data_IF_136720488968
#
_entry.id   IF_136720488968
#
_cell.length_a   1.000
_cell.length_b   1.000
_cell.length_c   1.000
_cell.angle_alpha   90.00
_cell.angle_beta   90.00
_cell.angle_gamma   90.00
#
_symmetry.space_group_name_H-M   'P 1'
#
loop_
_entity.id
_entity.type
_entity.pdbx_description
1 polymer ?
#
# COMPACT_ATOMS: atom_id res chain seq x y z
N UNK A 1 31.28 1.49 11.43
CA UNK A 1 29.73 1.92 12.05
C UNK A 1 29.33 3.31 11.74
N UNK A 2 28.89 3.94 10.88
CA UNK A 2 28.28 5.26 10.20
C UNK A 2 27.72 5.88 11.65
N UNK A 3 28.45 7.06 12.45
CA UNK A 3 27.66 7.66 13.29
C UNK A 3 25.76 7.89 13.08
N UNK A 4 25.04 7.58 14.13
CA UNK A 4 23.61 8.03 13.28
C UNK A 4 23.69 9.38 13.73
N UNK A 5 23.01 10.49 12.10
CA UNK A 5 23.30 11.73 11.97
C UNK A 5 22.04 12.12 13.27
N UNK A 6 21.81 12.32 14.07
CA UNK A 6 20.75 13.33 15.63
C UNK A 6 19.93 13.79 14.83
N UNK A 7 19.85 14.65 14.08
CA UNK A 7 18.78 15.22 12.98
C UNK A 7 17.78 14.48 12.39
N UNK A 8 17.76 13.30 12.35
CA UNK A 8 16.97 12.46 11.44
C UNK A 8 15.98 11.90 12.79
N UNK A 9 14.75 11.49 12.16
CA UNK A 9 13.59 10.48 12.86
C UNK A 9 14.08 9.32 12.83
N UNK A 10 14.01 8.24 14.13
CA UNK A 10 13.98 6.86 13.75
C UNK A 10 13.63 6.31 12.61
N UNK A 11 12.74 6.75 12.01
CA UNK A 11 12.13 6.01 10.31
C UNK A 11 12.96 6.86 9.42
N UNK A 12 13.59 7.69 9.16
CA UNK A 12 14.49 8.38 8.34
C UNK A 12 15.40 7.84 8.50
N UNK A 13 16.19 7.44 9.55
CA UNK A 13 17.35 6.44 9.77
C UNK A 13 17.28 5.17 9.22
N UNK A 14 16.49 4.48 9.63
CA UNK A 14 15.84 3.33 9.33
C UNK A 14 15.46 2.99 7.70
N UNK A 15 15.26 4.38 6.84
CA UNK A 15 14.88 4.17 4.97
C UNK A 15 16.30 4.32 4.79
N UNK A 16 17.58 4.75 5.57
CA UNK A 16 18.72 5.14 4.56
C UNK A 16 19.58 4.20 4.79
N UNK A 17 19.73 3.58 3.27
CA UNK A 17 20.27 2.23 3.30
C UNK A 17 19.71 1.18 3.60
N UNK A 18 18.52 1.49 3.63
CA UNK A 18 17.51 0.41 3.10
C UNK A 18 17.59 -0.37 1.49
N UNK A 19 17.81 -1.87 1.33
CA UNK A 19 17.89 -1.95 0.63
C UNK A 19 16.52 -3.11 0.78
N UNK A 20 15.73 -2.89 -0.75
CA UNK A 20 14.68 -3.61 -1.18
C UNK A 20 14.76 -5.10 -0.50
N UNK A 21 14.23 -6.35 -0.17
CA UNK A 21 14.72 -7.45 -0.19
C UNK A 21 13.83 -7.92 -1.93
N UNK A 22 14.11 -9.17 -1.92
CA UNK A 22 13.64 -9.99 -3.33
C UNK A 22 12.18 -9.81 -2.98
N UNK A 23 11.30 -10.33 -2.16
CA UNK A 23 9.84 -10.41 -1.98
C UNK A 23 9.63 -8.79 -2.12
N UNK A 24 10.12 -7.89 -1.83
CA UNK A 24 9.65 -6.33 -1.67
C UNK A 24 9.52 -6.03 -3.63
N UNK A 25 10.79 -5.90 -4.22
CA UNK A 25 11.43 -6.05 -5.31
C UNK A 25 9.83 -6.50 -6.16
N UNK A 26 9.49 -8.02 -6.23
CA UNK A 26 9.05 -8.64 -6.05
C UNK A 26 7.11 -8.11 -6.54
N UNK A 27 6.82 -7.80 -5.33
CA UNK A 27 5.62 -6.96 -5.06
C UNK A 27 5.44 -5.57 -5.50
N UNK A 28 6.80 -4.93 -5.31
CA UNK A 28 6.50 -3.49 -6.17
C UNK A 28 6.33 -3.90 -7.87
N UNK A 29 6.62 -4.38 -8.24
CA UNK A 29 7.15 -5.37 -9.59
C UNK A 29 5.68 -5.28 -10.07
N UNK A 30 4.86 -6.71 -9.29
CA UNK A 30 3.81 -6.80 -9.63
C UNK A 30 2.92 -5.79 -9.41
N UNK A 31 2.83 -4.62 -8.62
CA UNK A 31 1.60 -3.18 -8.23
C UNK A 31 2.14 -2.69 -9.53
N UNK A 32 3.30 -2.28 -9.68
CA UNK A 32 3.56 -1.06 -10.80
C UNK A 32 2.89 -2.14 -11.95
N UNK A 33 2.88 -3.03 -12.30
CA UNK A 33 2.52 -3.62 -13.74
C UNK A 33 0.86 -3.80 -13.37
N UNK A 34 -0.06 -4.02 -12.19
CA UNK A 34 -1.37 -3.83 -12.13
C UNK A 34 -1.80 -3.18 -12.01
N UNK A 35 -1.24 -2.01 -11.77
CA UNK A 35 -1.19 -0.52 -10.78
C UNK A 35 -3.19 0.03 -11.44
N UNK A 36 -3.35 -0.43 -13.03
CA UNK A 36 -4.46 -0.11 -13.73
C UNK A 36 -5.86 -0.59 -12.60
N UNK A 37 -5.42 -1.55 -12.09
CA UNK A 37 -6.47 -1.99 -11.22
C UNK A 37 -7.19 -1.13 -10.12
N UNK A 38 -5.66 -0.46 -9.36
CA UNK A 38 -6.16 0.55 -8.22
C UNK A 38 -6.83 1.63 -9.13
N UNK A 39 -6.56 1.81 -10.05
CA UNK A 39 -7.45 3.04 -10.74
C UNK A 39 -8.38 3.26 -10.86
N UNK A 40 -9.05 1.77 -11.38
CA UNK A 40 -10.69 1.46 -11.57
C UNK A 40 -11.04 1.23 -9.82
N UNK A 41 -10.27 0.24 -8.87
CA UNK A 41 -10.24 0.26 -7.57
C UNK A 41 -10.58 2.06 -7.18
N UNK A 42 -10.60 3.06 -7.84
CA UNK A 42 -10.85 4.24 -6.78
C UNK A 42 -12.47 4.65 -7.28
N UNK A 43 -12.74 4.09 -8.29
CA UNK A 43 -14.23 4.79 -8.83
C UNK A 43 -15.22 3.58 -7.53
N UNK A 44 -14.65 2.58 -7.16
CA UNK A 44 -15.21 2.05 -6.97
C UNK A 44 -15.14 2.30 -5.08
N UNK A 45 -14.27 2.83 -4.92
CA UNK A 45 -13.96 2.56 -3.30
C UNK A 45 -14.43 4.07 -2.94
N UNK A 46 -15.65 4.75 -3.66
CA UNK A 46 -16.37 6.31 -3.44
C UNK A 46 -17.07 6.33 -2.06
N UNK A 47 -17.96 4.77 -1.99
CA UNK A 47 -18.94 5.14 -1.04
C UNK A 47 -18.03 4.89 0.18
N UNK A 48 -17.58 3.82 0.63
CA UNK A 48 -16.28 3.81 1.29
C UNK A 48 -15.54 5.05 2.22
N UNK A 49 -15.00 5.56 0.84
CA UNK A 49 -14.42 6.98 1.31
C UNK A 49 -15.64 7.68 2.06
N UNK A 50 -16.44 7.90 1.32
CA UNK A 50 -17.08 9.15 1.27
C UNK A 50 -17.87 8.75 2.92
N UNK A 51 -18.03 7.70 3.21
CA UNK A 51 -18.25 7.59 4.75
C UNK A 51 -17.08 7.84 5.67
N UNK A 52 -15.97 6.97 5.24
CA UNK A 52 -14.69 7.38 5.80
C UNK A 52 -14.64 9.02 6.15
N UNK A 53 -14.73 9.77 5.50
CA UNK A 53 -14.81 11.39 5.40
C UNK A 53 -15.70 12.16 5.79
N UNK A 54 -17.46 11.58 6.31
CA UNK A 54 -18.15 12.00 6.97
C UNK A 54 -17.79 12.34 8.52
N UNK A 55 -16.98 11.30 9.20
CA UNK A 55 -16.32 11.13 10.16
C UNK A 55 -15.40 12.48 10.64
N UNK A 56 -14.73 13.25 9.41
CA UNK A 56 -13.98 13.76 9.53
C UNK A 56 -13.94 15.46 10.26
N UNK A 57 -13.69 15.97 11.21
CA UNK A 57 -14.24 17.16 11.80
C UNK A 57 -13.34 17.91 11.06
N UNK A 58 -13.77 19.30 11.01
CA UNK A 58 -12.99 20.80 11.12
C UNK A 58 -12.49 20.88 9.24
N UNK A 59 -13.01 20.36 8.41
CA UNK A 59 -12.87 21.32 6.75
C UNK A 59 -14.10 21.82 6.75
N UNK A 60 -13.81 23.24 6.31
CA UNK A 60 -14.45 24.08 6.54
C UNK A 60 -14.74 24.57 4.83
N UNK A 61 -13.99 23.77 3.84
CA UNK A 61 -14.54 24.12 2.43
C UNK A 61 -14.52 22.81 2.14
N UNK A 62 -15.87 22.95 0.67
CA UNK A 62 -16.22 21.80 0.00
C UNK A 62 -14.78 21.29 -1.13
N UNK A 63 -14.21 22.22 -1.20
CA UNK A 63 -12.90 21.76 -2.01
C UNK A 63 -11.96 21.12 -1.07
N UNK A 64 -11.74 21.07 -0.04
CA UNK A 64 -10.90 20.30 1.00
C UNK A 64 -11.58 19.11 1.48
N UNK A 65 -13.35 18.81 1.40
CA UNK A 65 -13.82 17.64 1.68
C UNK A 65 -13.34 16.98 -0.14
N UNK A 66 -13.53 17.38 -0.60
CA UNK A 66 -13.23 16.83 -2.35
C UNK A 66 -11.89 16.04 -2.31
N UNK A 67 -11.15 17.01 -1.96
CA UNK A 67 -9.18 16.57 -1.80
C UNK A 67 -9.57 15.43 -0.97
N UNK A 68 -10.07 15.42 0.33
CA UNK A 68 -9.50 14.44 1.46
C UNK A 68 -10.70 13.12 0.88
N UNK A 69 -11.26 13.04 0.40
CA UNK A 69 -12.30 12.20 -0.04
C UNK A 69 -11.38 11.29 -1.86
N UNK A 70 -10.81 12.27 -2.52
CA UNK A 70 -9.91 11.82 -3.38
C UNK A 70 -9.10 11.02 -2.59
N UNK A 71 -8.14 11.59 -2.23
CA UNK A 71 -6.85 10.90 -1.10
C UNK A 71 -7.24 9.22 -0.43
N UNK A 72 -8.82 9.05 0.50
CA UNK A 72 -9.46 8.16 0.87
C UNK A 72 -9.55 7.31 -0.28
N UNK A 73 -10.29 7.18 -1.41
CA UNK A 73 -10.23 7.00 -2.52
C UNK A 73 -9.20 5.91 -2.98
N UNK A 74 -7.94 6.90 -3.09
CA UNK A 74 -6.24 6.36 -3.50
C UNK A 74 -5.92 5.37 -2.61
N UNK A 75 -6.38 5.55 -1.14
CA UNK A 75 -5.80 4.89 0.02
C UNK A 75 -6.38 3.22 0.28
N UNK A 76 -7.74 3.68 -0.25
CA UNK A 76 -8.97 2.29 -0.32
C UNK A 76 -7.99 1.36 -1.56
N UNK A 77 -7.63 1.98 -2.38
CA UNK A 77 -7.30 1.16 -3.96
C UNK A 77 -6.16 0.43 -3.67
N UNK A 78 -5.36 1.39 -3.02
CA UNK A 78 -3.59 1.08 -2.69
C UNK A 78 -3.88 -0.08 -1.71
N UNK A 79 -4.64 -0.03 -0.84
CA UNK A 79 -4.82 -0.68 0.03
C UNK A 79 -5.07 -2.29 -0.34
N UNK A 80 -6.24 -2.27 -1.06
CA UNK A 80 -6.49 -3.30 -2.31
C UNK A 80 -5.62 -4.18 -3.13
N UNK A 81 -4.95 -3.04 -3.75
CA UNK A 81 -3.88 -3.59 -4.96
C UNK A 81 -2.36 -4.38 -4.10
N UNK A 82 -2.55 -3.86 -2.91
CA UNK A 82 -1.21 -4.08 -2.23
C UNK A 82 -1.81 -5.60 -1.35
N UNK A 83 -2.58 -5.92 -0.90
CA UNK A 83 -3.54 -7.39 -0.81
C UNK A 83 -3.34 -8.26 -1.74
N UNK A 84 -3.75 -8.04 -2.85
CA UNK A 84 -4.10 -8.65 -4.34
C UNK A 84 -2.37 -9.22 -4.72
N UNK A 85 -1.19 -8.32 -4.56
CA UNK A 85 -0.06 -8.48 -4.55
C UNK A 85 0.57 -9.48 -4.02
N UNK A 86 0.19 -9.17 -2.37
CA UNK A 86 0.62 -10.61 -1.66
C UNK A 86 0.12 -11.64 -1.77
N UNK A 87 -1.09 -11.84 -2.27
CA UNK A 87 -1.70 -13.02 -2.54
C UNK A 87 -1.45 -13.36 -3.63
N UNK A 88 -0.94 -13.07 -4.43
CA UNK A 88 -0.43 -13.03 -5.76
C UNK A 88 1.50 -13.57 -5.69
N UNK A 89 2.09 -12.92 -5.13
CA UNK A 89 3.00 -12.81 -5.20
C UNK A 89 3.65 -13.94 -3.75
N UNK A 90 3.40 -13.87 -2.78
CA UNK A 90 3.73 -14.38 -1.51
C UNK A 90 3.85 -16.16 -1.99
N UNK A 91 3.21 -16.69 -2.61
CA UNK A 91 2.95 -17.99 -2.16
C UNK A 91 4.16 -18.93 -3.44
N UNK A 92 4.44 -18.05 -4.48
CA UNK A 92 5.77 -18.50 -5.38
C UNK A 92 6.90 -18.39 -4.67
N UNK A 93 7.08 -17.10 -4.08
CA UNK A 93 8.37 -17.11 -3.13
C UNK A 93 8.54 -17.65 -1.73
N UNK A 94 7.01 -18.25 -1.25
CA UNK A 94 6.95 -19.18 0.21
C UNK A 94 8.15 -20.38 -0.41
N UNK A 95 7.36 -21.17 -2.09
CA UNK A 95 8.03 -22.40 -2.64
C UNK A 95 9.21 -22.17 -2.70
N UNK A 96 9.83 -20.95 -3.05
CA UNK A 96 11.15 -20.85 -3.80
C UNK A 96 12.18 -20.52 -2.48
N UNK A 97 11.81 -20.07 -1.66
CA UNK A 97 12.91 -20.01 -0.47
C UNK A 97 12.27 -21.23 0.53
N UNK A 98 11.63 -21.71 0.81
CA UNK A 98 10.97 -22.28 1.96
C UNK A 98 10.95 -24.04 1.63
N UNK A 99 10.37 -23.91 0.21
CA UNK A 99 9.95 -25.21 0.25
C UNK A 99 8.16 -25.08 0.62
N UNK A 100 7.54 -24.36 1.10
CA UNK A 100 6.08 -24.55 1.65
C UNK A 100 5.20 -24.22 0.70
N UNK A 101 4.60 -24.69 0.07
CA UNK A 101 3.11 -24.52 -0.61
C UNK A 101 2.04 -24.44 0.14
N UNK A 102 1.39 -23.30 -0.40
CA UNK A 102 0.14 -22.83 0.59
C UNK A 102 -0.78 -23.81 0.04
N UNK A 103 -1.38 -24.27 1.27
CA UNK A 103 -3.01 -25.04 0.67
C UNK A 103 -3.82 -23.84 0.25
N UNK A 104 -4.60 -23.97 -0.91
CA UNK A 104 -5.76 -22.65 -1.10
C UNK A 104 -6.87 -23.29 -0.42
N UNK A 105 -7.00 -22.81 0.27
CA UNK A 105 -8.32 -22.85 0.89
C UNK A 105 -9.00 -23.08 -0.37
N UNK A 106 -10.13 -24.08 -0.48
CA UNK A 106 -11.18 -24.38 -1.27
C UNK A 106 -12.65 -23.85 -1.07
#
# INVERSE_FOLDING_TARGET
MREADPTLSPLQQALIGYEQTDLEKRLIEWMKKNWAQAARGMVYARKEAEETVSGVGNIRTDEGKLVLEVATRVAIAERELVARAIADVLPAWLEEHYELTPKARK
#
